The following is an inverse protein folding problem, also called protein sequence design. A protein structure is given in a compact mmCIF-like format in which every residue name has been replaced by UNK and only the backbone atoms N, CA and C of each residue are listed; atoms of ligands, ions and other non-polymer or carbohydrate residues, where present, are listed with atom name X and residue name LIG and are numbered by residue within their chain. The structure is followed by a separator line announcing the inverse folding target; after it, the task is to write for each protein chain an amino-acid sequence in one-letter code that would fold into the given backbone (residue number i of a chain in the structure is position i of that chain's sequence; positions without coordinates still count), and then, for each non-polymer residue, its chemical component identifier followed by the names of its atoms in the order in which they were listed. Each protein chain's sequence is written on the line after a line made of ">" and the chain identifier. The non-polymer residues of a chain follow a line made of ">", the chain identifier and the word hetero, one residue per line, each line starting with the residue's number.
data_IF_675716538884
#
_entry.id   IF_675716538884
#
_cell.length_a   1.000
_cell.length_b   1.000
_cell.length_c   1.000
_cell.angle_alpha   90.00
_cell.angle_beta   90.00
_cell.angle_gamma   90.00
#
_symmetry.space_group_name_H-M   'P 1'
#
loop_
_entity.id
_entity.type
_entity.pdbx_description
1 polymer ?
#
# COMPACT_ATOMS: atom_id res chain seq x y z
N UNK A 1 24.75 50.43 -26.79
CA UNK A 1 23.97 49.91 -25.15
C UNK A 1 22.88 49.36 -25.43
N UNK A 2 22.60 48.37 -24.72
CA UNK A 2 22.67 46.87 -24.95
C UNK A 2 20.55 46.16 -24.83
N UNK A 3 20.40 45.43 -25.96
CA UNK A 3 19.57 45.25 -25.96
C UNK A 3 19.28 43.77 -26.25
N UNK A 4 19.37 43.08 -25.11
CA UNK A 4 19.49 42.08 -24.61
C UNK A 4 18.87 40.93 -24.25
N UNK A 5 17.92 41.89 -23.37
CA UNK A 5 17.43 41.10 -21.43
C UNK A 5 16.27 40.50 -21.89
N UNK A 6 15.42 40.84 -23.02
CA UNK A 6 14.01 40.35 -22.97
C UNK A 6 13.29 39.06 -23.57
N UNK A 7 14.36 38.17 -23.81
CA UNK A 7 14.65 36.55 -24.42
C UNK A 7 15.14 35.67 -23.61
N UNK A 8 15.43 35.76 -22.43
CA UNK A 8 15.96 34.90 -21.60
C UNK A 8 14.41 34.33 -20.35
N UNK A 9 14.11 35.43 -20.18
CA UNK A 9 13.12 35.08 -18.88
C UNK A 9 11.80 34.46 -19.44
N UNK A 10 11.71 34.61 -20.44
CA UNK A 10 10.52 34.02 -21.61
C UNK A 10 10.67 31.97 -21.49
N UNK A 11 12.21 32.07 -20.99
CA UNK A 11 12.50 30.32 -21.44
C UNK A 11 12.41 29.90 -19.94
N UNK A 12 12.53 30.63 -19.02
CA UNK A 12 12.86 30.23 -17.31
C UNK A 12 11.60 29.33 -16.65
N UNK A 13 10.41 29.93 -17.75
CA UNK A 13 9.09 29.62 -17.34
C UNK A 13 8.33 28.32 -17.68
N UNK A 14 8.69 28.37 -18.99
CA UNK A 14 8.40 26.93 -19.41
C UNK A 14 9.30 25.82 -18.47
N UNK A 15 10.42 25.59 -18.58
CA UNK A 15 10.95 25.01 -17.82
C UNK A 15 10.55 24.66 -16.59
N UNK A 16 10.60 25.77 -15.45
CA UNK A 16 9.61 25.50 -14.64
C UNK A 16 8.33 25.06 -14.73
N UNK A 17 7.38 25.39 -15.52
CA UNK A 17 6.42 25.09 -16.03
C UNK A 17 6.32 22.99 -16.41
N UNK A 18 7.48 22.51 -16.83
CA UNK A 18 7.90 21.36 -17.19
C UNK A 18 7.77 20.54 -16.19
N UNK A 19 9.05 21.31 -15.34
CA UNK A 19 9.19 20.69 -13.53
C UNK A 19 8.01 20.49 -12.63
N UNK A 20 7.33 21.59 -12.83
CA UNK A 20 5.73 21.20 -12.49
C UNK A 20 4.90 20.52 -12.20
N UNK A 21 4.55 20.11 -14.03
CA UNK A 21 4.05 19.46 -14.31
C UNK A 21 4.42 17.91 -14.19
N UNK A 22 5.98 18.06 -14.21
CA UNK A 22 6.49 16.49 -13.49
C UNK A 22 6.12 15.97 -12.42
N UNK A 23 6.44 16.64 -11.99
CA UNK A 23 6.69 16.54 -10.35
C UNK A 23 5.00 16.28 -9.80
N UNK A 24 3.89 17.19 -10.32
CA UNK A 24 2.68 16.47 -9.73
C UNK A 24 2.15 15.12 -10.84
N UNK A 25 2.77 15.00 -11.83
CA UNK A 25 2.43 13.65 -12.00
C UNK A 25 3.36 12.42 -11.22
N UNK A 26 4.64 12.73 -11.09
CA UNK A 26 5.17 11.77 -9.82
C UNK A 26 4.49 11.69 -8.40
N UNK A 27 3.80 12.72 -8.03
CA UNK A 27 2.81 12.87 -6.71
C UNK A 27 1.90 12.04 -7.07
N UNK A 28 1.42 12.34 -8.62
CA UNK A 28 0.00 11.80 -8.11
C UNK A 28 -0.29 9.94 -8.67
N UNK A 29 0.59 9.33 -8.94
CA UNK A 29 1.47 8.11 -9.30
C UNK A 29 1.45 7.71 -7.55
N UNK A 30 1.93 8.61 -6.99
CA UNK A 30 2.42 8.18 -5.26
C UNK A 30 1.07 7.92 -4.74
N UNK A 31 0.05 8.83 -4.83
CA UNK A 31 -1.56 8.96 -4.29
C UNK A 31 -2.23 7.60 -4.90
N UNK A 32 -1.88 7.40 -6.01
CA UNK A 32 -2.81 5.88 -6.42
C UNK A 32 -2.43 4.94 -6.05
N UNK A 33 -0.99 4.73 -5.67
CA UNK A 33 -0.09 3.20 -4.81
C UNK A 33 -0.84 3.05 -3.89
N UNK A 34 -1.21 3.62 -3.21
CA UNK A 34 -1.98 3.18 -1.91
C UNK A 34 -3.66 3.00 -1.62
N UNK A 35 -3.70 3.15 -2.68
CA UNK A 35 -5.55 2.39 -2.71
C UNK A 35 -5.56 1.08 -2.37
N UNK A 36 -4.61 0.12 -2.10
CA UNK A 36 -5.35 -1.45 -1.83
C UNK A 36 -5.96 -1.42 -0.63
N UNK A 37 -6.79 -1.61 -1.02
CA UNK A 37 -8.90 -1.50 -0.54
C UNK A 37 -8.39 -2.72 0.84
N UNK A 38 -8.43 -2.03 2.14
CA UNK A 38 -8.08 -2.99 3.07
C UNK A 38 -9.01 -3.94 3.47
N UNK A 39 -8.66 -5.16 3.06
CA UNK A 39 -9.76 -6.45 3.24
C UNK A 39 -9.21 -7.21 4.47
N UNK A 40 -10.02 -6.53 5.83
CA UNK A 40 -10.06 -7.17 7.23
C UNK A 40 -10.88 -8.73 6.97
N UNK A 41 -10.69 -9.64 7.43
CA UNK A 41 -11.42 -10.63 7.47
C UNK A 41 -11.44 -11.29 8.77
N UNK A 42 -12.65 -11.27 9.68
CA UNK A 42 -12.88 -12.27 10.42
C UNK A 42 -13.06 -13.92 10.59
N UNK A 43 -12.24 -14.00 11.80
CA UNK A 43 -12.32 -15.63 11.32
C UNK A 43 -12.95 -16.22 12.79
N UNK A 44 -14.53 -17.05 12.67
CA UNK A 44 -14.79 -17.61 13.95
C UNK A 44 -14.25 -18.93 13.59
N UNK A 45 -13.34 -19.10 15.24
CA UNK A 45 -12.50 -20.60 14.83
C UNK A 45 -13.42 -21.48 15.77
N UNK A 46 -14.25 -22.76 15.40
CA UNK A 46 -14.40 -23.74 15.98
C UNK A 46 -13.41 -24.67 16.49
N UNK A 47 -13.38 -24.96 17.93
CA UNK A 47 -12.04 -25.59 18.42
C UNK A 47 -12.29 -27.16 18.13
N UNK A 48 -11.30 -27.78 17.65
CA UNK A 48 -11.21 -29.35 17.73
C UNK A 48 -9.71 -29.59 17.17
N UNK A 49 -8.73 -30.27 18.08
CA UNK A 49 -7.96 -30.75 17.81
C UNK A 49 -7.66 -32.18 16.78
N UNK A 50 -7.21 -31.55 15.69
CA UNK A 50 -5.56 -31.34 15.24
C UNK A 50 -6.21 -29.94 14.50
N UNK A 51 -7.16 -29.74 14.28
CA UNK A 51 -7.67 -28.95 13.10
C UNK A 51 -7.70 -27.03 13.13
N UNK A 52 -8.33 -27.10 14.88
CA UNK A 52 -8.06 -25.66 15.23
C UNK A 52 -8.26 -25.74 16.45
N UNK A 53 -7.45 -24.78 17.38
CA UNK A 53 -7.15 -25.37 18.89
C UNK A 53 -6.62 -24.02 19.59
N UNK A 54 -6.74 -23.57 20.70
CA UNK A 54 -6.12 -22.40 21.32
C UNK A 54 -4.89 -23.41 22.20
N UNK A 55 -4.12 -23.01 22.36
CA UNK A 55 -2.70 -23.26 22.79
C UNK A 55 -2.74 -23.03 24.02
N UNK A 56 -1.88 -23.63 25.03
CA UNK A 56 -1.32 -22.79 26.29
C UNK A 56 -1.17 -21.53 26.51
N UNK A 57 -0.62 -21.00 25.76
CA UNK A 57 -0.16 -20.17 25.52
C UNK A 57 -1.44 -19.00 24.86
N UNK A 58 -2.43 -18.96 25.19
CA UNK A 58 -3.74 -18.76 24.35
C UNK A 58 -3.37 -18.19 22.93
N UNK A 59 -2.56 -18.72 22.01
CA UNK A 59 -1.92 -18.76 20.74
C UNK A 59 -3.34 -19.40 19.64
N UNK A 60 -3.98 -19.46 19.14
CA UNK A 60 -4.55 -20.23 17.77
C UNK A 60 -3.88 -21.33 17.10
N UNK A 61 -4.36 -21.81 17.17
CA UNK A 61 -3.11 -23.36 16.15
C UNK A 61 -4.14 -24.05 15.74
N UNK A 62 -3.49 -24.87 14.75
CA UNK A 62 -4.00 -26.14 14.20
C UNK A 62 -3.95 -25.88 12.57
N UNK A 63 -3.72 -26.97 11.53
CA UNK A 63 -4.21 -26.92 10.32
C UNK A 63 -4.50 -25.61 10.00
N UNK A 64 -5.85 -25.77 10.14
CA UNK A 64 -6.75 -24.31 9.11
C UNK A 64 -6.32 -23.01 9.47
N UNK A 65 -5.93 -22.97 10.78
CA UNK A 65 -5.24 -21.61 11.15
C UNK A 65 -3.79 -21.51 10.32
N UNK A 66 -2.97 -22.84 10.36
CA UNK A 66 -1.76 -22.21 9.26
C UNK A 66 -2.22 -21.91 8.30
N UNK A 67 -3.01 -22.89 7.59
CA UNK A 67 -3.32 -22.80 6.09
C UNK A 67 -3.80 -21.39 5.90
N UNK A 68 -4.80 -20.55 6.39
CA UNK A 68 -5.28 -19.07 6.90
C UNK A 68 -4.45 -18.12 6.74
N UNK A 69 -3.55 -18.60 7.80
CA UNK A 69 -2.30 -17.33 7.85
C UNK A 69 -1.23 -17.88 6.45
N UNK A 70 -1.11 -18.60 6.02
CA UNK A 70 -0.59 -18.78 4.76
C UNK A 70 -0.92 -18.01 3.52
N UNK A 71 -2.29 -18.39 3.37
CA UNK A 71 -3.47 -17.15 2.44
C UNK A 71 -3.14 -15.83 2.81
N UNK A 72 -3.68 -15.65 3.80
CA UNK A 72 -3.68 -14.10 4.53
C UNK A 72 -2.62 -13.58 4.03
N UNK A 73 -0.99 -14.17 4.45
CA UNK A 73 0.35 -13.30 3.74
C UNK A 73 0.13 -13.15 2.53
N UNK A 74 -0.38 -14.60 1.46
CA UNK A 74 0.33 -14.37 -0.17
C UNK A 74 -0.40 -13.39 -0.50
N UNK A 75 -2.18 -13.06 -0.26
CA UNK A 75 -3.13 -12.12 -0.52
C UNK A 75 -2.71 -10.37 0.41
N UNK A 76 -2.08 -10.77 1.11
CA UNK A 76 -1.48 -9.07 1.95
C UNK A 76 -2.80 -8.70 2.73
N UNK A 77 -3.88 -9.89 3.35
CA UNK A 77 -4.51 -9.40 4.27
C UNK A 77 -4.66 -9.36 5.22
N UNK A 78 -4.85 -8.19 6.07
CA UNK A 78 -4.98 -8.26 7.25
C UNK A 78 -6.92 -9.30 8.32
N UNK A 79 -6.32 -10.03 8.99
CA UNK A 79 -7.13 -10.56 9.47
C UNK A 79 -7.24 -10.41 11.34
N UNK A 80 -8.58 -10.33 11.80
CA UNK A 80 -8.81 -10.99 13.43
C UNK A 80 -9.22 -12.01 13.39
N UNK A 81 -8.75 -12.85 14.86
CA UNK A 81 -9.25 -14.13 14.99
C UNK A 81 -9.72 -13.63 16.48
#
# INVERSE_FOLDING_TARGET
>A
MKNGEGKQFLGKNKLIRGCLVFLFFFLFQCVLAESSLHRTIRIGIVEGYPFAFTNKDGSFKGFYVDLFLAISRAEQWQYEI
#
